data_IF_994431016121
#
_entry.id   IF_994431016121
#
_cell.length_a   1.000
_cell.length_b   1.000
_cell.length_c   1.000
_cell.angle_alpha   90.00
_cell.angle_beta   90.00
_cell.angle_gamma   90.00
#
_symmetry.space_group_name_H-M   'P 1'
#
loop_
_entity.id
_entity.type
_entity.pdbx_description
1 polymer ?
#
# COMPACT_ATOMS: atom_id res chain seq x y z
N UNK A 1 24.89 2.92 17.03
CA UNK A 1 24.43 4.40 16.62
C UNK A 1 23.77 4.61 18.39
N UNK A 2 24.81 5.44 19.33
CA UNK A 2 23.89 5.84 20.37
C UNK A 2 22.66 6.75 20.18
N UNK A 3 21.83 6.48 21.11
CA UNK A 3 20.50 7.27 21.45
C UNK A 3 20.67 9.29 21.13
N UNK A 4 21.84 9.22 21.80
CA UNK A 4 22.72 10.90 21.77
C UNK A 4 22.94 11.16 20.16
N UNK A 5 23.51 9.84 19.19
CA UNK A 5 23.59 10.66 17.90
C UNK A 5 22.52 10.57 17.08
N UNK A 6 21.16 10.50 17.57
CA UNK A 6 19.85 10.49 16.45
C UNK A 6 19.24 12.22 17.01
N UNK A 7 19.28 12.28 18.09
CA UNK A 7 18.49 13.83 18.58
C UNK A 7 19.41 15.12 18.12
N UNK A 8 18.26 16.06 17.81
CA UNK A 8 19.60 17.24 17.15
C UNK A 8 20.06 18.20 18.57
N UNK A 9 21.49 18.47 18.25
CA UNK A 9 21.80 19.20 19.12
C UNK A 9 21.68 20.18 20.07
N UNK A 10 20.75 20.08 20.73
CA UNK A 10 19.71 21.21 21.39
C UNK A 10 20.94 22.40 21.98
N UNK A 11 20.52 23.73 21.55
CA UNK A 11 21.55 24.45 21.78
C UNK A 11 21.05 26.15 22.30
N UNK A 12 21.12 26.60 23.57
CA UNK A 12 21.00 28.07 23.93
C UNK A 12 21.27 29.01 22.87
N UNK A 13 21.15 30.36 22.66
CA UNK A 13 20.96 30.97 22.06
C UNK A 13 23.18 31.69 22.93
N UNK A 14 23.09 31.97 23.55
CA UNK A 14 24.51 32.20 24.17
C UNK A 14 25.61 31.47 23.68
N UNK A 15 25.43 29.92 23.99
CA UNK A 15 25.79 28.99 23.19
C UNK A 15 26.27 29.00 21.70
N UNK A 16 24.98 29.26 20.62
CA UNK A 16 24.98 29.72 19.40
C UNK A 16 26.01 30.76 18.97
N UNK A 17 26.06 31.99 19.40
CA UNK A 17 26.11 33.18 19.57
C UNK A 17 27.78 32.83 19.79
N UNK A 18 28.40 32.51 20.29
CA UNK A 18 30.10 32.32 20.84
C UNK A 18 30.27 30.86 20.08
N UNK A 19 30.04 29.93 19.34
CA UNK A 19 30.23 29.30 18.15
C UNK A 19 30.55 29.97 16.63
N UNK A 20 29.07 31.11 16.54
CA UNK A 20 29.21 31.57 15.08
C UNK A 20 30.16 33.17 15.11
N UNK A 21 30.73 33.35 16.66
CA UNK A 21 31.41 34.71 16.96
C UNK A 21 30.57 35.77 16.85
N UNK A 22 29.13 36.26 16.29
CA UNK A 22 28.82 37.08 16.54
C UNK A 22 26.86 37.07 16.99
N UNK A 23 26.64 38.18 17.18
CA UNK A 23 25.53 38.14 17.93
C UNK A 23 24.47 37.65 16.77
N UNK A 24 23.19 37.04 17.38
CA UNK A 24 22.20 36.40 16.42
C UNK A 24 20.96 37.17 17.07
N UNK A 25 20.43 38.46 16.49
CA UNK A 25 19.29 38.91 16.87
C UNK A 25 17.79 38.85 15.84
N UNK A 26 18.03 38.39 15.22
CA UNK A 26 16.65 37.98 13.96
C UNK A 26 16.75 36.74 13.68
N UNK A 27 15.87 36.48 13.26
CA UNK A 27 15.17 35.28 12.35
C UNK A 27 16.27 34.81 11.21
N UNK A 28 16.36 36.07 10.44
CA UNK A 28 17.36 35.66 9.36
C UNK A 28 18.71 35.80 9.87
N UNK A 29 19.37 36.14 10.93
CA UNK A 29 20.77 35.76 11.36
C UNK A 29 20.77 34.78 11.88
N UNK A 30 19.85 33.86 12.55
CA UNK A 30 19.72 32.50 12.97
C UNK A 30 19.68 31.81 11.53
N UNK A 31 18.78 31.59 10.68
CA UNK A 31 18.74 30.89 9.53
C UNK A 31 20.07 30.71 9.04
N UNK A 32 20.31 32.25 8.70
CA UNK A 32 21.78 32.24 7.70
C UNK A 32 22.74 32.22 8.34
N UNK A 33 23.26 31.43 9.69
CA UNK A 33 23.98 30.83 10.15
C UNK A 33 23.58 29.10 10.72
N UNK A 34 22.46 28.26 9.93
CA UNK A 34 22.28 27.00 10.23
C UNK A 34 21.91 26.60 11.11
N UNK A 35 21.08 27.58 11.89
CA UNK A 35 20.30 27.31 12.85
C UNK A 35 18.54 26.97 12.69
N UNK A 36 17.69 26.64 13.56
CA UNK A 36 16.68 27.23 13.76
C UNK A 36 16.11 26.92 14.91
N UNK A 37 15.21 27.94 15.04
CA UNK A 37 14.57 28.33 16.25
C UNK A 37 13.19 27.14 16.45
N UNK A 38 13.49 26.43 17.90
CA UNK A 38 12.34 25.21 18.03
C UNK A 38 11.90 24.85 19.17
N UNK A 39 10.69 25.09 19.03
CA UNK A 39 10.04 24.98 20.47
C UNK A 39 9.85 24.13 21.22
N UNK A 40 10.38 24.00 22.75
CA UNK A 40 9.92 22.79 23.13
C UNK A 40 8.18 22.02 23.23
N UNK A 41 8.06 20.73 23.57
CA UNK A 41 7.23 20.31 23.14
C UNK A 41 5.86 20.32 24.40
N UNK A 42 6.70 20.73 25.53
CA UNK A 42 5.90 20.84 27.02
C UNK A 42 6.32 21.55 27.93
N UNK A 43 7.01 22.73 27.05
CA UNK A 43 7.35 24.06 27.80
C UNK A 43 7.07 24.87 26.86
N UNK A 44 7.46 26.21 27.46
CA UNK A 44 7.23 27.43 26.97
C UNK A 44 8.75 28.51 26.01
N UNK A 45 9.63 26.57 26.20
CA UNK A 45 11.15 27.42 26.05
C UNK A 45 11.28 27.46 24.83
N UNK A 46 12.30 27.72 24.06
CA UNK A 46 12.60 27.61 22.87
C UNK A 46 14.12 27.76 22.59
N UNK A 47 14.81 26.85 22.03
CA UNK A 47 16.08 26.35 21.28
C UNK A 47 16.37 26.72 19.94
N UNK A 48 17.71 26.77 19.82
CA UNK A 48 18.31 26.44 18.68
C UNK A 48 18.84 25.21 18.47
N UNK A 49 18.56 24.23 17.14
CA UNK A 49 19.20 23.52 16.64
C UNK A 49 20.12 23.27 15.15
N UNK A 50 20.90 23.06 15.03
CA UNK A 50 21.18 23.21 13.58
C UNK A 50 20.66 22.31 13.03
N UNK A 51 20.15 23.23 11.57
CA UNK A 51 19.76 22.81 10.35
C UNK A 51 19.78 21.28 9.71
N UNK A 52 21.25 21.08 9.92
CA UNK A 52 21.71 19.75 9.93
C UNK A 52 21.38 18.60 10.59
N UNK A 53 21.22 18.55 11.80
CA UNK A 53 20.68 18.10 12.93
C UNK A 53 19.19 17.94 13.15
N UNK A 54 18.49 18.50 12.55
CA UNK A 54 16.50 18.40 11.97
C UNK A 54 16.37 17.71 11.23
N UNK A 55 15.59 16.72 11.40
CA UNK A 55 15.21 15.89 10.62
C UNK A 55 13.80 16.49 10.33
N UNK A 56 13.16 16.22 9.27
CA UNK A 56 11.64 16.79 9.11
C UNK A 56 10.54 15.67 9.59
N UNK A 57 9.66 16.24 10.32
CA UNK A 57 8.46 15.50 10.85
C UNK A 57 7.82 14.09 9.96
N UNK A 58 7.56 15.12 8.49
CA UNK A 58 6.90 14.15 7.47
C UNK A 58 7.93 14.44 6.34
N UNK A 59 7.83 12.94 6.04
CA UNK A 59 8.98 12.24 4.52
C UNK A 59 8.02 12.21 3.34
N UNK A 60 8.41 12.31 2.28
CA UNK A 60 7.35 11.43 0.82
C UNK A 60 7.64 9.68 1.07
N UNK A 61 6.69 8.91 1.11
CA UNK A 61 6.55 8.16 0.48
C UNK A 61 7.38 7.44 -0.06
N UNK A 62 8.01 8.59 -1.59
CA UNK A 62 8.86 7.87 -1.98
C UNK A 62 10.27 7.86 -1.89
N UNK A 63 10.33 8.25 -0.88
CA UNK A 63 11.39 8.90 -0.31
C UNK A 63 12.29 7.47 0.56
N UNK A 64 11.14 7.17 0.89
CA UNK A 64 11.69 5.44 1.86
C UNK A 64 10.86 4.44 1.56
N UNK A 65 10.31 4.61 0.25
CA UNK A 65 9.65 2.95 -0.27
C UNK A 65 9.54 3.51 -1.85
N UNK A 66 9.88 2.25 -2.43
CA UNK A 66 9.75 2.04 -4.20
C UNK A 66 8.44 2.13 -4.95
N UNK A 67 7.63 2.35 -5.19
CA UNK A 67 6.37 2.57 -5.78
C UNK A 67 6.50 2.19 -7.52
N UNK A 68 5.90 0.84 -7.68
CA UNK A 68 5.53 0.75 -9.30
C UNK A 68 4.59 -0.13 -9.58
N UNK A 69 4.10 0.06 -10.68
CA UNK A 69 3.02 -1.29 -11.03
C UNK A 69 3.06 -2.47 -11.15
N UNK A 70 1.67 -2.96 -10.84
CA UNK A 70 2.02 -4.70 -11.02
C UNK A 70 2.37 -5.04 -11.87
N UNK A 71 1.84 -6.28 -12.11
CA UNK A 71 2.10 -7.02 -13.24
C UNK A 71 1.22 -6.52 -15.25
N UNK A 72 1.34 -6.05 -15.43
CA UNK A 72 0.78 -6.14 -16.95
C UNK A 72 0.66 -7.35 -18.13
N UNK A 73 -0.73 -8.21 -18.18
CA UNK A 73 -0.07 -9.24 -18.58
C UNK A 73 -0.21 -8.97 -20.11
N UNK A 74 -1.18 -8.05 -20.72
CA UNK A 74 -1.90 -7.89 -22.25
C UNK A 74 -2.80 -9.33 -22.67
N UNK A 75 -2.89 -9.75 -21.57
CA UNK A 75 -3.71 -10.96 -21.89
C UNK A 75 -4.68 -12.00 -20.96
N UNK A 76 -4.94 -10.84 -19.95
CA UNK A 76 -5.71 -11.59 -18.45
C UNK A 76 -6.28 -12.72 -18.79
N UNK A 77 -7.15 -13.63 -20.00
CA UNK A 77 -7.86 -15.08 -20.22
C UNK A 77 -6.89 -15.71 -20.54
N UNK A 78 -5.35 -15.50 -21.13
CA UNK A 78 -3.84 -16.71 -21.28
C UNK A 78 -3.73 -16.24 -20.02
N UNK A 79 -3.16 -15.46 -19.18
CA UNK A 79 -2.63 -15.40 -18.33
C UNK A 79 -2.98 -15.84 -17.03
N UNK A 80 -4.40 -15.57 -16.44
CA UNK A 80 -4.95 -16.24 -15.49
C UNK A 80 -5.80 -17.28 -15.66
N UNK A 81 -5.13 -17.71 -14.54
CA UNK A 81 -6.28 -19.30 -14.50
C UNK A 81 -6.49 -19.94 -12.85
N UNK A 82 -7.68 -20.22 -13.13
CA UNK A 82 -8.60 -20.56 -12.05
C UNK A 82 -8.31 -22.18 -11.67
N UNK A 83 -8.10 -22.90 -10.72
CA UNK A 83 -7.60 -23.54 -10.22
C UNK A 83 -9.11 -24.51 -10.28
N UNK A 84 -9.42 -25.84 -10.34
CA UNK A 84 -10.89 -26.46 -10.81
C UNK A 84 -11.39 -27.56 -9.83
N UNK A 85 -10.08 -27.74 -9.18
CA UNK A 85 -10.27 -28.97 -8.93
C UNK A 85 -9.10 -29.17 -7.04
N UNK A 86 -9.13 -27.46 -6.81
CA UNK A 86 -8.59 -27.50 -5.52
C UNK A 86 -8.80 -25.51 -5.19
N UNK A 87 -7.83 -25.42 -4.21
CA UNK A 87 -7.50 -23.79 -3.90
C UNK A 87 -6.36 -23.68 -4.37
N UNK A 88 -6.27 -22.27 -4.45
CA UNK A 88 -5.11 -21.73 -4.50
C UNK A 88 -3.75 -22.04 -3.60
N UNK A 89 -4.25 -21.75 -2.48
CA UNK A 89 -3.65 -22.36 -1.28
C UNK A 89 -3.26 -23.75 -1.32
N UNK A 90 -4.22 -24.88 -1.91
CA UNK A 90 -3.35 -26.44 -2.20
C UNK A 90 -2.54 -26.37 -3.33
N UNK A 91 -2.48 -25.60 -4.20
CA UNK A 91 -1.36 -25.47 -5.35
C UNK A 91 0.06 -25.17 -4.63
N UNK A 92 -0.40 -23.68 -3.72
CA UNK A 92 0.71 -23.38 -3.29
C UNK A 92 1.39 -24.32 -2.03
N UNK A 93 0.57 -25.20 -1.23
CA UNK A 93 1.06 -26.16 -0.16
C UNK A 93 1.58 -27.30 -0.84
N UNK A 94 1.50 -27.30 -2.37
CA UNK A 94 2.32 -28.89 -2.45
C UNK A 94 1.30 -29.68 -2.42
N UNK A 95 -0.46 -29.68 -2.04
CA UNK A 95 -1.41 -30.49 -2.00
C UNK A 95 -1.71 -30.82 -2.93
N UNK A 96 -1.62 -30.48 -4.22
CA UNK A 96 -1.90 -30.69 -6.11
C UNK A 96 -0.87 -31.72 -6.49
N UNK A 97 -1.05 -32.86 -7.59
CA UNK A 97 -0.58 -34.15 -8.00
C UNK A 97 0.84 -32.74 -9.06
N UNK A 98 2.20 -33.37 -9.65
CA UNK A 98 2.80 -32.95 -11.15
C UNK A 98 1.63 -31.42 -11.53
N UNK A 99 0.43 -32.12 -11.59
CA UNK A 99 -0.30 -31.18 -12.71
C UNK A 99 -1.39 -30.76 -11.74
N UNK A 100 -2.07 -29.66 -12.17
CA UNK A 100 -3.56 -28.83 -11.45
C UNK A 100 -4.28 -28.39 -12.85
N UNK A 101 -5.51 -29.29 -12.46
CA UNK A 101 -6.96 -28.81 -13.78
C UNK A 101 -7.26 -27.44 -13.41
N UNK A 102 -7.02 -26.25 -14.49
CA UNK A 102 -7.26 -25.50 -14.35
C UNK A 102 -8.10 -24.90 -15.32
N UNK A 103 -9.06 -23.69 -15.38
CA UNK A 103 -9.85 -22.83 -16.67
C UNK A 103 -9.63 -21.56 -16.68
N UNK A 104 -9.54 -20.72 -17.47
CA UNK A 104 -9.08 -19.50 -18.52
C UNK A 104 -10.57 -18.55 -18.29
N UNK A 105 -10.32 -17.66 -18.39
CA UNK A 105 -11.81 -16.84 -18.44
C UNK A 105 -12.20 -16.85 -20.38
N UNK A 106 -11.38 -17.55 -21.18
CA UNK A 106 -11.75 -17.78 -22.80
C UNK A 106 -12.75 -18.91 -22.59
N UNK A 107 -12.57 -19.69 -21.28
CA UNK A 107 -13.43 -20.94 -21.54
C UNK A 107 -12.54 -22.16 -22.07
N UNK A 108 -11.15 -21.95 -21.66
CA UNK A 108 -10.32 -23.22 -22.03
C UNK A 108 -10.31 -24.02 -20.45
N UNK A 109 -10.41 -25.21 -20.09
CA UNK A 109 -10.31 -25.83 -19.32
C UNK A 109 -9.03 -27.34 -19.63
N UNK A 110 -8.11 -27.61 -19.26
CA UNK A 110 -7.35 -28.36 -19.35
C UNK A 110 -6.23 -28.54 -18.17
N UNK A 111 -5.52 -29.67 -17.98
CA UNK A 111 -4.42 -29.71 -16.55
C UNK A 111 -2.75 -28.74 -17.48
N UNK A 112 -2.29 -28.13 -16.29
CA UNK A 112 -0.94 -27.23 -16.50
C UNK A 112 0.07 -28.39 -15.75
N UNK A 113 1.16 -28.62 -15.96
CA UNK A 113 1.88 -28.36 -15.03
C UNK A 113 2.31 -27.54 -13.96
N UNK A 114 2.20 -27.92 -12.54
CA UNK A 114 2.23 -26.93 -10.94
C UNK A 114 3.31 -26.24 -11.55
N UNK A 115 4.57 -26.36 -12.25
CA UNK A 115 5.94 -25.97 -11.83
C UNK A 115 5.49 -24.43 -12.91
N UNK A 116 4.55 -24.61 -13.53
CA UNK A 116 4.22 -23.34 -14.28
C UNK A 116 2.93 -22.43 -13.64
N UNK A 117 2.78 -22.72 -12.69
CA UNK A 117 1.30 -22.07 -12.16
C UNK A 117 2.56 -21.25 -10.66
N UNK A 118 1.63 -19.93 -10.61
CA UNK A 118 2.44 -19.29 -9.31
C UNK A 118 1.27 -18.48 -8.92
N UNK A 119 0.91 -18.37 -7.52
CA UNK A 119 -0.14 -17.33 -7.26
C UNK A 119 -0.45 -15.89 -7.45
N UNK A 120 -1.41 -15.65 -8.21
CA UNK A 120 -1.62 -14.42 -8.14
C UNK A 120 -2.74 -13.37 -7.60
N UNK A 121 -2.53 -11.96 -7.14
CA UNK A 121 -4.00 -11.02 -6.68
C UNK A 121 -3.77 -10.42 -8.25
N UNK A 122 -5.16 -10.94 -8.62
CA UNK A 122 -5.78 -10.39 -9.49
C UNK A 122 -6.71 -9.24 -9.30
N UNK A 123 -7.25 -9.31 -8.16
CA UNK A 123 -8.58 -7.81 -7.73
C UNK A 123 -7.99 -7.69 -6.02
N UNK A 124 -8.04 -6.20 -5.98
CA UNK A 124 -8.24 -6.03 -4.40
C UNK A 124 -9.31 -6.20 -3.66
N UNK A 125 -10.20 -7.03 -4.16
CA UNK A 125 -11.49 -7.78 -3.54
C UNK A 125 -10.95 -8.95 -3.17
N UNK A 126 -10.44 -9.72 -3.65
CA UNK A 126 -9.28 -10.89 -2.97
C UNK A 126 -8.73 -10.70 -2.00
N UNK A 127 -8.18 -9.23 -1.63
CA UNK A 127 -7.88 -8.94 0.10
C UNK A 127 -8.74 -8.35 0.79
N UNK A 128 -8.67 -9.16 1.63
CA UNK A 128 -9.78 -9.13 3.10
C UNK A 128 -9.34 -8.49 4.19
N UNK A 129 -7.87 -8.90 4.42
CA UNK A 129 -7.00 -8.33 5.59
C UNK A 129 -6.40 -7.39 5.52
N UNK A 130 -5.38 -6.73 6.30
CA UNK A 130 -3.89 -5.73 6.43
C UNK A 130 -3.10 -7.07 5.51
N UNK A 131 -3.29 -8.17 5.40
CA UNK A 131 -1.84 -9.42 5.31
C UNK A 131 -2.48 -10.26 4.84
N UNK A 132 -1.64 -10.67 3.44
CA UNK A 132 -2.62 -11.77 2.12
C UNK A 132 -2.48 -12.87 3.09
N UNK A 133 -3.49 -13.29 2.69
CA UNK A 133 -4.38 -14.76 2.93
C UNK A 133 -4.17 -15.64 1.59
N UNK A 134 -3.47 -16.28 1.82
CA UNK A 134 -3.45 -17.51 0.08
C UNK A 134 -4.89 -17.88 0.13
N UNK A 135 -5.68 -18.19 1.53
CA UNK A 135 -6.85 -18.90 0.92
C UNK A 135 -8.13 -17.70 0.27
N UNK A 136 -7.71 -16.81 0.34
CA UNK A 136 -8.66 -15.64 -0.15
C UNK A 136 -8.22 -15.57 -1.69
N UNK A 137 -6.99 -15.68 -2.23
CA UNK A 137 -6.53 -16.17 -3.38
C UNK A 137 -7.27 -17.14 -4.60
N UNK A 138 -7.93 -16.52 -5.82
CA UNK A 138 -8.63 -17.25 -6.70
C UNK A 138 -7.88 -17.48 -7.85
N UNK A 139 -6.70 -16.93 -8.03
CA UNK A 139 -6.00 -17.09 -9.10
C UNK A 139 -4.40 -17.31 -9.18
N UNK A 140 -4.24 -18.33 -10.18
CA UNK A 140 -2.75 -18.54 -10.92
C UNK A 140 -2.47 -17.80 -11.79
N UNK A 141 -1.32 -17.51 -11.86
CA UNK A 141 -0.88 -16.88 -12.99
C UNK A 141 0.21 -17.77 -13.80
N UNK A 142 -0.21 -17.81 -14.65
CA UNK A 142 0.91 -18.86 -15.67
C UNK A 142 1.98 -18.00 -16.04
N UNK A 143 3.07 -18.99 -15.68
CA UNK A 143 4.43 -18.52 -16.14
C UNK A 143 5.48 -19.46 -15.88
N UNK A 144 6.71 -19.31 -16.38
CA UNK A 144 7.62 -20.33 -17.00
C UNK A 144 8.64 -20.19 -15.10
N UNK A 145 8.93 -21.88 -14.59
CA UNK A 145 10.11 -21.89 -14.08
C UNK A 145 11.13 -21.28 -14.01
N UNK A 146 11.82 -20.39 -13.13
CA UNK A 146 12.53 -19.97 -13.29
C UNK A 146 13.67 -20.39 -13.72
N UNK A 147 13.86 -21.54 -13.16
CA UNK A 147 15.50 -22.50 -14.31
C UNK A 147 14.88 -22.43 -15.84
N UNK A 148 13.96 -22.19 -16.26
CA UNK A 148 13.67 -22.04 -17.37
C UNK A 148 13.72 -21.03 -18.60
N UNK A 149 14.34 -19.80 -17.80
CA UNK A 149 14.23 -18.74 -18.13
C UNK A 149 15.22 -18.16 -19.74
N UNK A 150 16.28 -19.06 -19.18
CA UNK A 150 17.33 -18.77 -20.23
C UNK A 150 17.47 -19.48 -21.57
N UNK A 151 16.28 -20.48 -21.31
CA UNK A 151 16.08 -21.42 -22.35
C UNK A 151 14.57 -21.33 -23.38
N UNK A 152 14.24 -20.23 -22.91
CA UNK A 152 12.14 -19.95 -23.36
C UNK A 152 12.42 -20.06 -24.89
N UNK A 153 13.72 -19.39 -25.91
CA UNK A 153 13.48 -18.80 -27.20
C UNK A 153 13.83 -20.48 -28.21
N UNK A 154 14.06 -21.41 -27.34
CA UNK A 154 14.32 -22.74 -27.56
C UNK A 154 13.61 -23.83 -27.10
N UNK A 155 12.29 -23.77 -27.93
CA UNK A 155 11.14 -24.92 -26.82
C UNK A 155 11.67 -26.29 -26.78
N UNK A 156 12.19 -27.04 -28.24
CA UNK A 156 12.92 -28.16 -28.15
C UNK A 156 13.42 -28.28 -26.66
N UNK A 157 14.06 -27.97 -26.29
CA UNK A 157 14.86 -27.81 -24.88
C UNK A 157 13.99 -28.35 -23.77
N UNK A 158 12.49 -27.97 -23.90
CA UNK A 158 12.30 -28.27 -22.64
C UNK A 158 10.72 -28.89 -22.73
N UNK A 159 9.97 -28.31 -23.54
CA UNK A 159 8.56 -28.79 -24.20
C UNK A 159 8.45 -30.56 -23.75
N UNK A 160 9.27 -31.03 -24.22
CA UNK A 160 9.30 -32.84 -23.42
C UNK A 160 8.84 -32.96 -22.33
N UNK A 161 9.73 -32.17 -21.22
CA UNK A 161 9.38 -32.00 -20.07
C UNK A 161 8.17 -31.24 -19.73
N UNK A 162 7.89 -30.30 -20.10
CA UNK A 162 6.17 -29.39 -20.07
C UNK A 162 5.43 -29.30 -21.18
N UNK A 163 5.29 -30.60 -21.56
CA UNK A 163 4.38 -30.73 -23.17
C UNK A 163 3.10 -30.01 -22.76
N UNK A 164 1.83 -30.05 -21.88
CA UNK A 164 1.14 -29.40 -21.33
C UNK A 164 1.31 -28.02 -21.34
N UNK A 165 2.12 -27.43 -21.04
CA UNK A 165 2.56 -25.83 -20.83
C UNK A 165 2.40 -25.42 -22.44
N UNK A 166 3.45 -26.17 -23.06
CA UNK A 166 3.39 -26.03 -24.63
C UNK A 166 2.10 -26.44 -25.24
N UNK A 167 1.31 -27.14 -24.59
CA UNK A 167 -0.44 -27.66 -25.77
C UNK A 167 -0.60 -26.13 -25.18
N UNK A 168 -0.91 -25.30 -23.84
CA UNK A 168 -1.45 -24.66 -24.17
C UNK A 168 -1.02 -23.04 -24.01
N UNK A 169 0.28 -22.78 -24.29
CA UNK A 169 0.94 -22.05 -25.67
C UNK A 169 0.38 -22.01 -26.52
N UNK A 170 0.44 -22.71 -27.30
CA UNK A 170 -0.20 -23.30 -28.96
C UNK A 170 -1.63 -23.02 -28.88
N UNK A 171 -2.79 -23.12 -27.79
CA UNK A 171 -3.86 -22.99 -27.72
C UNK A 171 -4.20 -21.06 -27.89
N UNK A 172 -3.16 -20.37 -27.17
CA UNK A 172 -2.79 -19.44 -27.02
C UNK A 172 -2.30 -18.48 -28.14
N UNK A 173 -1.61 -19.57 -29.04
CA UNK A 173 -0.93 -18.88 -30.40
C UNK A 173 -2.13 -18.66 -31.30
N UNK A 174 -3.14 -19.91 -31.44
CA UNK A 174 -4.09 -19.84 -31.86
C UNK A 174 -5.50 -19.08 -32.06
N UNK A 175 -5.16 -19.01 -30.59
CA UNK A 175 -6.51 -17.32 -30.21
C UNK A 175 -5.67 -15.72 -31.00
N UNK A 176 -4.88 -15.87 -31.21
CA UNK A 176 -3.86 -14.45 -31.43
C UNK A 176 -3.69 -13.50 -30.10
N UNK A 177 -3.30 -14.19 -28.97
CA UNK A 177 -2.85 -13.62 -27.93
C UNK A 177 -1.33 -12.93 -27.97
N UNK A 178 -0.71 -13.35 -28.70
CA UNK A 178 0.72 -12.80 -29.25
C UNK A 178 0.37 -11.61 -30.10
N UNK A 179 -0.05 -11.23 -31.24
CA UNK A 179 -0.85 -9.97 -31.36
C UNK A 179 -1.15 -9.43 -30.71
N UNK A 180 -1.80 -9.21 -29.56
CA UNK A 180 -1.65 -8.12 -28.50
C UNK A 180 -0.59 -7.48 -28.22
N UNK A 181 -1.16 -5.99 -28.37
CA UNK A 181 0.29 -4.94 -28.11
C UNK A 181 1.43 -5.13 -27.09
N UNK A 182 0.96 -5.87 -25.88
CA UNK A 182 1.87 -5.57 -25.08
C UNK A 182 2.41 -6.91 -24.66
N UNK A 183 2.00 -8.27 -25.50
CA UNK A 183 2.51 -9.65 -25.41
C UNK A 183 3.22 -9.20 -27.02
N UNK A 184 3.08 -9.11 -27.67
CA UNK A 184 4.11 -8.90 -29.02
C UNK A 184 5.26 -8.12 -28.81
N UNK A 185 4.76 -6.83 -27.86
CA UNK A 185 6.64 -5.96 -27.43
C UNK A 185 7.37 -7.07 -26.80
N UNK A 186 6.73 -8.48 -26.22
CA UNK A 186 7.85 -9.13 -25.51
C UNK A 186 9.01 -9.85 -26.45
N UNK A 187 9.75 -10.70 -25.92
CA UNK A 187 10.52 -11.10 -26.62
C UNK A 187 10.44 -12.79 -26.72
N UNK A 188 9.60 -13.35 -26.06
CA UNK A 188 8.65 -14.49 -25.44
C UNK A 188 7.33 -13.71 -25.55
N UNK A 189 6.41 -13.92 -26.25
CA UNK A 189 5.34 -13.20 -26.05
C UNK A 189 4.18 -13.55 -24.90
N UNK A 190 4.39 -14.56 -24.26
CA UNK A 190 3.96 -15.29 -23.18
C UNK A 190 4.83 -14.96 -21.94
N UNK A 191 5.86 -14.51 -22.20
CA UNK A 191 6.44 -14.21 -20.38
C UNK A 191 5.80 -13.16 -19.92
N UNK A 192 6.41 -13.17 -18.16
CA UNK A 192 5.98 -11.98 -17.65
C UNK A 192 7.44 -11.42 -17.11
N UNK A 193 7.57 -10.25 -16.49
CA UNK A 193 8.48 -9.96 -15.49
C UNK A 193 8.57 -10.81 -14.50
N UNK A 194 9.78 -10.93 -14.38
CA UNK A 194 10.72 -11.30 -13.11
C UNK A 194 10.39 -11.09 -12.04
N UNK A 195 10.00 -9.96 -11.71
CA UNK A 195 9.96 -9.13 -10.79
C UNK A 195 10.17 -10.27 -9.07
N UNK A 196 10.80 -9.60 -8.23
CA UNK A 196 10.26 -10.13 -7.10
C UNK A 196 9.05 -9.56 -6.20
N UNK A 197 8.08 -10.47 -5.77
CA UNK A 197 6.89 -10.13 -4.73
C UNK A 197 7.25 -9.02 -3.89
N UNK A 198 6.61 -7.88 -4.07
CA UNK A 198 6.70 -6.44 -2.98
C UNK A 198 6.45 -7.28 -1.75
N UNK A 199 6.88 -6.16 -0.69
CA UNK A 199 6.65 -5.94 0.38
C UNK A 199 5.09 -5.44 0.38
N UNK A 200 4.81 -4.53 0.06
CA UNK A 200 3.11 -4.10 -0.08
C UNK A 200 2.36 -4.12 -1.16
N UNK A 201 1.25 -4.07 -1.02
CA UNK A 201 0.13 -3.81 -2.18
C UNK A 201 -1.38 -2.60 -2.18
N UNK A 202 -0.70 -1.79 -3.18
CA UNK A 202 -1.42 -0.89 -2.89
C UNK A 202 -2.75 -0.83 -3.84
N UNK A 203 -4.20 -0.46 -3.52
CA UNK A 203 -4.87 -0.93 -4.22
C UNK A 203 -4.80 1.05 -4.66
N UNK A 204 -4.84 0.19 -6.42
CA UNK A 204 -5.02 1.73 -7.54
C UNK A 204 -6.30 2.84 -6.88
N UNK A 205 -7.63 2.01 -6.76
CA UNK A 205 -8.78 2.67 -6.46
C UNK A 205 -9.20 2.11 -5.81
N UNK A 206 -10.00 3.06 -4.26
CA UNK A 206 -10.52 2.76 -3.15
C UNK A 206 -11.95 3.40 -3.15
N UNK A 207 -12.88 3.18 -2.03
CA UNK A 207 -14.21 3.92 -2.60
C UNK A 207 -14.35 4.02 -0.65
N UNK A 208 -14.94 3.35 0.16
CA UNK A 208 -14.99 3.40 1.53
C UNK A 208 -14.31 2.59 2.15
N UNK A 209 -13.39 2.21 1.98
CA UNK A 209 -12.86 0.62 2.27
C UNK A 209 -11.35 0.93 2.15
N UNK A 210 -10.17 1.27 2.69
CA UNK A 210 -8.78 1.46 2.31
C UNK A 210 -8.24 0.82 2.87
N UNK A 211 -7.12 0.64 2.42
CA UNK A 211 -6.06 -0.69 3.14
C UNK A 211 -4.69 -0.44 2.36
N UNK A 212 -3.72 -1.03 2.78
CA UNK A 212 -2.16 -0.72 2.02
C UNK A 212 -1.82 -2.18 2.47
N UNK A 213 -1.65 -3.50 1.95
CA UNK A 213 -1.79 -4.81 2.20
C UNK A 213 0.01 -5.07 2.20
N UNK A 214 0.26 -5.96 3.44
CA UNK A 214 1.53 -6.26 3.57
C UNK A 214 1.29 -7.86 2.90
N UNK A 215 2.18 -7.59 1.69
CA UNK A 215 2.36 -9.36 0.45
C UNK A 215 3.29 -10.37 1.28
N UNK A 216 2.36 -11.38 1.15
CA UNK A 216 3.40 -11.99 1.56
C UNK A 216 3.88 -13.22 0.31
N UNK A 217 4.35 -12.90 -0.19
CA UNK A 217 5.72 -13.39 -1.61
C UNK A 217 4.80 -13.40 -2.62
N UNK A 218 3.67 -13.19 -3.03
CA UNK A 218 2.33 -13.23 -4.47
C UNK A 218 2.31 -11.88 -5.02
N UNK A 219 2.58 -12.69 -6.55
CA UNK A 219 2.56 -11.27 -7.79
C UNK A 219 0.98 -10.82 -7.46
N UNK A 220 0.64 -9.61 -8.28
CA UNK A 220 -0.26 -8.86 -8.38
C UNK A 220 -0.29 -8.30 -9.94
N UNK A 221 -1.50 -8.09 -10.24
CA UNK A 221 -2.25 -7.67 -11.50
C UNK A 221 -1.96 -6.02 -11.47
N UNK A 222 -1.50 -5.65 -12.64
CA UNK A 222 -1.68 -4.11 -12.80
C UNK A 222 -2.52 -2.85 -12.02
N UNK A 223 -4.00 -3.64 -11.70
CA UNK A 223 -4.58 -3.10 -10.94
C UNK A 223 -4.48 -2.85 -9.41
N UNK A 224 -2.85 -3.06 -8.94
CA UNK A 224 -2.31 -2.82 -7.92
C UNK A 224 -1.28 -2.25 -8.23
N UNK A 225 -0.43 -1.81 -7.11
CA UNK A 225 0.72 -1.00 -7.60
C UNK A 225 1.45 -2.04 -6.24
N UNK A 226 2.91 -2.61 -6.95
CA UNK A 226 3.72 -2.94 -5.96
C UNK A 226 4.80 -2.00 -5.32
N UNK A 227 5.00 -2.00 -3.92
CA UNK A 227 5.95 -1.22 -3.10
C UNK A 227 6.83 -2.24 -2.41
N UNK A 228 7.56 -1.34 -2.19
CA UNK A 228 9.14 -2.35 -1.71
C UNK A 228 10.11 -1.42 -0.78
N UNK A 229 10.07 -2.03 0.53
CA UNK A 229 10.49 -1.22 2.16
C UNK A 229 10.95 -2.48 3.14
N UNK A 230 11.84 -1.96 3.66
CA UNK A 230 12.53 -2.98 4.83
C UNK A 230 12.03 -2.44 5.72
N UNK A 231 11.39 -1.58 5.65
CA UNK A 231 10.73 -0.81 7.37
C UNK A 231 9.66 -1.20 7.42
N UNK A 232 9.43 -2.15 8.85
CA UNK A 232 8.38 -2.30 9.01
C UNK A 232 7.58 -1.11 9.67
N UNK A 233 8.13 0.34 9.43
CA UNK A 233 7.44 1.33 10.51
C UNK A 233 6.55 1.56 9.16
N UNK A 234 7.30 1.90 8.04
CA UNK A 234 6.62 2.44 6.52
C UNK A 234 5.21 1.38 6.47
N UNK A 235 5.14 0.33 6.60
CA UNK A 235 4.27 -0.62 6.05
C UNK A 235 3.16 -0.32 6.84
N UNK A 236 3.49 0.04 8.36
CA UNK A 236 2.90 0.52 9.70
C UNK A 236 1.91 1.91 9.16
N UNK A 237 2.46 2.89 9.01
CA UNK A 237 2.13 4.29 8.97
C UNK A 237 1.36 4.48 7.73
N UNK A 238 1.19 3.57 6.58
CA UNK A 238 0.49 3.42 5.51
C UNK A 238 -0.59 2.96 5.10
N UNK A 239 -1.26 2.66 6.88
CA UNK A 239 -2.43 2.24 7.18
C UNK A 239 -3.41 3.25 8.51
N UNK A 240 -2.31 4.78 8.55
CA UNK A 240 -2.85 5.22 9.41
C UNK A 240 -3.85 6.42 9.25
N UNK A 241 -5.03 6.75 10.03
CA UNK A 241 -5.83 7.66 9.73
C UNK A 241 -4.92 8.98 9.11
N UNK A 242 -4.07 9.54 9.79
CA UNK A 242 -3.22 10.57 8.93
C UNK A 242 -3.10 10.09 7.92
N UNK A 243 -2.35 8.91 7.30
CA UNK A 243 -2.36 8.54 6.11
C UNK A 243 -3.59 8.54 5.16
N UNK A 244 -4.77 8.30 5.74
CA UNK A 244 -6.04 8.44 5.10
C UNK A 244 -6.35 9.57 4.64
N UNK A 245 -6.31 10.77 5.79
CA UNK A 245 -6.66 12.04 5.61
C UNK A 245 -5.90 12.45 4.53
N UNK A 246 -4.48 12.37 4.53
CA UNK A 246 -3.51 13.21 3.37
C UNK A 246 -3.84 12.37 1.84
N UNK A 247 -3.89 11.09 1.88
CA UNK A 247 -4.93 10.94 0.40
C UNK A 247 -6.16 11.41 0.27
N UNK A 248 -6.79 11.63 1.02
CA UNK A 248 -8.26 12.20 0.49
C UNK A 248 -7.99 13.82 0.09
N UNK A 249 -6.87 14.38 0.82
CA UNK A 249 -6.91 15.30 0.19
C UNK A 249 -5.58 15.48 -0.93
N UNK A 250 -4.94 15.17 -1.23
CA UNK A 250 -4.19 15.02 -2.26
C UNK A 250 -4.93 14.17 -3.30
N UNK A 251 -5.44 13.01 -3.68
CA UNK A 251 -5.58 12.25 -4.35
C UNK A 251 -6.69 13.12 -5.36
N UNK A 252 -6.80 12.73 -6.53
CA UNK A 252 -7.60 12.78 -7.88
C UNK A 252 -8.80 12.41 -7.78
N UNK A 253 -10.27 13.30 -7.24
CA UNK A 253 -11.41 12.80 -7.30
C UNK A 253 -11.69 12.56 -9.29
N UNK A 254 -12.54 11.71 -9.39
CA UNK A 254 -12.90 11.09 -10.30
C UNK A 254 -14.01 12.40 -11.20
N UNK A 255 -13.45 13.21 -12.27
CA UNK A 255 -14.04 14.02 -12.60
C UNK A 255 -15.23 13.29 -13.25
N UNK A 256 -16.55 13.93 -12.81
CA UNK A 256 -17.88 13.39 -13.17
C UNK A 256 -18.73 12.44 -12.65
N UNK A 257 -18.44 12.55 -11.06
CA UNK A 257 -19.33 12.13 -10.23
C UNK A 257 -18.42 10.59 -9.76
N UNK A 258 -17.24 10.36 -9.64
CA UNK A 258 -17.08 9.07 -9.47
C UNK A 258 -17.06 8.71 -7.81
N UNK A 259 -17.81 8.22 -7.02
CA UNK A 259 -17.52 7.89 -6.21
C UNK A 259 -16.00 7.18 -5.46
N UNK A 260 -15.58 6.59 -6.14
CA UNK A 260 -13.77 5.84 -5.83
C UNK A 260 -13.15 6.76 -5.95
N UNK A 261 -11.88 6.94 -5.05
CA UNK A 261 -10.85 7.64 -5.40
C UNK A 261 -9.38 6.58 -6.46
N UNK A 262 -9.22 7.41 -7.24
CA UNK A 262 -8.09 6.22 -7.78
C UNK A 262 -6.52 7.04 -7.83
N UNK A 263 -5.44 6.84 -7.04
CA UNK A 263 -4.35 7.43 -6.42
C UNK A 263 -3.43 6.60 -7.39
N UNK A 264 -3.03 7.63 -8.35
CA UNK A 264 -1.25 7.22 -9.08
C UNK A 264 -0.38 6.95 -8.32
N UNK A 265 0.59 6.77 -9.03
CA UNK A 265 1.81 6.00 -8.16
C UNK A 265 2.59 7.46 -7.80
N UNK A 266 2.53 7.93 -9.06
CA UNK A 266 3.77 9.77 -8.64
C UNK A 266 2.75 10.28 -7.59
N UNK A 267 1.15 10.26 -7.23
CA UNK A 267 0.64 10.68 -5.99
C UNK A 267 1.13 10.03 -4.29
N UNK A 268 1.36 8.57 -4.53
CA UNK A 268 1.55 7.65 -3.61
C UNK A 268 2.86 8.51 -3.07
N UNK A 269 3.88 8.57 -4.15
CA UNK A 269 5.31 8.86 -3.69
C UNK A 269 5.50 10.46 -3.53
N UNK A 270 4.40 11.04 -3.62
CA UNK A 270 4.38 12.65 -3.10
C UNK A 270 3.85 12.41 -1.82
N UNK A 271 2.60 11.78 -1.45
CA UNK A 271 2.19 11.20 -0.32
C UNK A 271 2.91 11.92 1.03
N UNK A 272 2.62 12.19 1.72
CA UNK A 272 3.33 12.20 3.67
C UNK A 272 3.45 11.49 4.05
N UNK A 273 4.19 11.13 5.40
CA UNK A 273 4.02 10.13 5.89
C UNK A 273 4.60 10.63 7.42
N UNK A 274 4.52 10.47 8.72
CA UNK A 274 5.51 10.53 9.34
C UNK A 274 6.61 9.54 9.75
N UNK A 275 7.92 11.06 9.58
CA UNK A 275 9.02 10.35 9.56
C UNK A 275 9.79 9.05 10.27
N UNK A 276 9.91 7.68 9.94
CA UNK A 276 10.03 6.75 10.55
C UNK A 276 10.97 6.52 11.65
N UNK A 277 12.24 7.26 11.60
CA UNK A 277 13.49 7.58 12.09
C UNK A 277 12.66 8.86 13.33
N UNK A 278 11.59 9.44 13.84
CA UNK A 278 11.11 10.07 14.51
C UNK A 278 10.59 9.02 15.47
N UNK A 279 10.09 7.49 15.63
CA UNK A 279 9.54 7.13 16.20
C UNK A 279 10.63 6.64 17.17
N UNK A 280 10.44 6.52 18.79
CA UNK A 280 11.04 5.36 19.42
C UNK A 280 11.02 3.97 19.73
N UNK A 281 11.87 3.50 20.04
CA UNK A 281 11.85 2.17 20.01
C UNK A 281 10.61 1.40 20.74
N UNK A 282 10.02 2.17 22.11
CA UNK A 282 8.71 2.05 22.53
C UNK A 282 7.51 2.04 21.45
N UNK A 283 7.40 3.08 20.91
CA UNK A 283 6.99 3.62 19.93
C UNK A 283 6.32 2.47 18.69
N UNK A 284 7.47 2.18 18.16
CA UNK A 284 7.79 0.99 17.09
C UNK A 284 7.24 0.11 17.95
N UNK A 285 7.40 -0.40 18.73
CA UNK A 285 6.77 -1.96 19.80
C UNK A 285 5.09 -1.45 19.19
N UNK A 286 4.90 -0.45 20.32
CA UNK A 286 3.51 -0.10 19.78
C UNK A 286 2.77 -0.22 18.77
N UNK A 287 3.09 0.08 17.83
CA UNK A 287 2.72 0.77 16.26
C UNK A 287 2.44 -0.84 15.48
N UNK A 288 3.72 -1.43 15.85
CA UNK A 288 3.18 -2.73 14.91
C UNK A 288 2.54 -3.80 16.00
N UNK A 289 2.83 -3.90 17.06
CA UNK A 289 1.28 -4.38 18.00
C UNK A 289 0.31 -4.24 17.19
N UNK A 290 0.30 -2.68 17.56
CA UNK A 290 -1.39 -2.36 16.34
C UNK A 290 -1.17 -2.94 14.97
N UNK A 291 -0.40 -3.23 14.43
CA UNK A 291 -0.49 -3.58 13.16
C UNK A 291 -0.93 -4.74 12.65
N UNK A 292 -0.20 -5.66 13.99
CA UNK A 292 -0.60 -7.42 13.76
C UNK A 292 -2.12 -7.75 14.29
N UNK A 293 -2.95 -6.74 15.70
CA UNK A 293 -4.10 -7.13 15.93
C UNK A 293 -4.85 -6.84 14.82
N UNK A 294 -4.74 -5.77 14.05
CA UNK A 294 -5.61 -5.39 12.54
C UNK A 294 -5.38 -6.13 11.82
N UNK A 295 -4.21 -6.64 11.52
CA UNK A 295 -4.24 -7.49 10.13
C UNK A 295 -4.81 -9.12 10.27
N UNK A 296 -5.25 -9.83 12.03
CA UNK A 296 -6.13 -10.64 12.13
C UNK A 296 -7.29 -10.62 12.03
N UNK A 297 -7.78 -9.43 11.48
CA UNK A 297 -9.33 -8.87 11.36
C UNK A 297 -9.95 -8.46 9.64
N UNK A 298 -10.92 -8.77 9.34
CA UNK A 298 -11.03 -8.21 8.19
C UNK A 298 -11.30 -6.93 8.09
N UNK A 299 -10.84 -5.87 7.01
CA UNK A 299 -10.63 -4.62 6.94
C UNK A 299 -12.16 -3.81 6.36
N UNK A 300 -12.62 -3.46 7.56
CA UNK A 300 -14.00 -2.65 7.89
C UNK A 300 -14.46 -0.94 6.73
N UNK A 301 -15.01 -0.67 6.54
CA UNK A 301 -15.47 0.42 5.98
C UNK A 301 -14.76 1.70 7.08
N UNK A 302 -14.38 2.62 6.77
CA UNK A 302 -13.48 4.36 7.13
C UNK A 302 -14.38 3.73 7.97
N UNK A 303 -15.86 4.38 7.92
CA UNK A 303 -16.69 4.63 8.87
C UNK A 303 -17.17 3.82 10.37
N UNK A 304 -16.67 2.27 9.43
CA UNK A 304 -16.74 1.51 10.59
C UNK A 304 -15.51 1.18 11.56
N UNK A 305 -14.36 1.46 11.08
CA UNK A 305 -13.15 1.41 11.37
C UNK A 305 -13.08 2.69 12.59
N UNK A 306 -13.37 3.91 12.08
CA UNK A 306 -13.71 5.46 12.97
C UNK A 306 -14.56 5.16 14.14
N UNK A 307 -15.71 3.78 13.97
CA UNK A 307 -16.80 3.62 15.28
C UNK A 307 -18.19 4.18 14.94
N UNK A 308 -18.29 4.38 13.92
CA UNK A 308 -19.07 5.23 13.13
C UNK A 308 -20.03 3.55 12.33
N UNK A 309 -21.54 3.29 12.55
CA UNK A 309 -22.27 2.89 12.09
C UNK A 309 -22.11 2.26 10.40
N UNK A 310 -22.07 1.20 9.62
CA UNK A 310 -22.32 0.46 8.67
C UNK A 310 -23.06 1.08 7.95
N UNK A 311 -22.29 2.04 6.85
CA UNK A 311 -22.97 3.14 5.85
C UNK A 311 -24.19 2.06 5.48
N UNK A 312 -25.92 3.19 5.45
CA UNK A 312 -26.63 2.63 4.48
C UNK A 312 -26.28 3.19 3.03
N UNK A 313 -27.30 3.14 2.23
CA UNK A 313 -26.41 3.38 0.43
C UNK A 313 -26.26 4.95 0.16
N UNK A 314 -27.14 5.74 0.84
CA UNK A 314 -26.94 7.29 0.55
C UNK A 314 -26.08 7.64 1.38
N UNK A 315 -25.37 6.98 2.47
CA UNK A 315 -24.72 7.55 4.09
C UNK A 315 -25.27 8.50 4.96
N UNK A 316 -26.52 8.84 4.78
CA UNK A 316 -27.17 9.78 5.44
C UNK A 316 -27.26 9.24 7.29
N UNK A 317 -27.12 8.08 7.26
CA UNK A 317 -26.47 7.77 8.68
C UNK A 317 -24.85 7.29 9.03
N UNK A 318 -24.42 8.67 8.58
CA UNK A 318 -23.04 8.64 8.94
C UNK A 318 -22.96 10.01 8.85
N UNK A 319 -22.69 10.33 10.63
CA UNK A 319 -22.52 11.41 10.73
C UNK A 319 -21.31 12.06 11.71
N UNK A 320 -20.25 12.78 11.47
CA UNK A 320 -19.46 12.65 11.49
C UNK A 320 -18.81 13.25 13.16
N UNK A 321 -20.08 13.96 13.49
CA UNK A 321 -20.16 14.63 14.79
C UNK A 321 -19.93 13.60 15.37
N UNK A 322 -20.98 12.02 15.49
CA UNK A 322 -20.95 10.93 16.59
C UNK A 322 -19.52 10.48 16.39
N UNK A 323 -18.42 10.60 16.11
CA UNK A 323 -16.87 10.15 16.15
C UNK A 323 -16.43 10.64 17.50
N UNK A 324 -16.43 9.55 18.09
CA UNK A 324 -15.38 9.54 19.45
C UNK A 324 -14.13 8.90 19.70
N UNK A 325 -13.40 9.05 20.50
CA UNK A 325 -11.91 8.41 20.14
C UNK A 325 -12.44 6.75 21.33
N UNK A 326 -12.88 7.08 22.04
CA UNK A 326 -13.70 5.71 22.51
C UNK A 326 -14.62 4.45 21.65
N UNK A 327 -14.79 5.28 20.19
CA UNK A 327 -15.82 3.97 19.64
C UNK A 327 -14.82 3.83 18.45
N UNK A 328 -14.15 4.45 18.10
CA UNK A 328 -12.69 3.84 17.28
C UNK A 328 -12.22 2.68 17.67
N UNK A 329 -12.22 1.68 16.68
CA UNK A 329 -11.74 0.61 16.72
C UNK A 329 -10.79 0.24 17.23
N UNK A 330 -10.32 -0.84 18.78
CA UNK A 330 -9.35 -0.77 19.56
C UNK A 330 -7.93 -0.76 18.65
N UNK A 331 -7.93 -1.63 17.97
CA UNK A 331 -6.43 -1.86 17.82
C UNK A 331 -6.04 -0.49 16.17
N UNK A 332 -7.20 0.22 15.85
CA UNK A 332 -7.17 0.82 15.25
C UNK A 332 -6.52 2.50 15.77
N UNK A 333 -7.26 2.72 16.77
CA UNK A 333 -7.20 3.36 17.87
C UNK A 333 -5.36 3.60 17.97
N UNK A 334 -5.22 2.37 18.19
CA UNK A 334 -4.18 1.97 19.08
C UNK A 334 -2.85 2.59 18.35
N UNK A 335 -2.86 1.99 17.11
CA UNK A 335 -2.21 2.31 15.71
C UNK A 335 -2.27 4.59 15.52
N UNK A 336 -3.32 4.54 15.41
CA UNK A 336 -3.10 6.08 15.74
C UNK A 336 -2.85 7.03 16.42
N UNK A 337 -3.17 6.56 17.57
CA UNK A 337 -2.65 6.71 18.74
C UNK A 337 -0.93 7.00 18.81
N UNK A 338 -0.51 6.04 18.61
CA UNK A 338 1.16 5.99 18.23
C UNK A 338 1.46 7.04 17.27
N UNK A 339 0.61 6.99 15.82
CA UNK A 339 0.95 8.21 14.95
C UNK A 339 0.79 9.65 15.31
N UNK A 340 -0.28 10.33 16.12
CA UNK A 340 -0.81 11.31 16.67
C UNK A 340 0.20 11.68 18.18
N UNK A 341 0.86 10.79 18.25
CA UNK A 341 1.90 10.82 19.84
C UNK A 341 2.88 11.35 18.95
N UNK A 342 3.34 10.80 17.96
CA UNK A 342 4.88 11.25 16.89
C UNK A 342 4.45 12.69 16.39
N UNK A 343 3.33 13.06 15.86
CA UNK A 343 2.88 14.12 15.14
C UNK A 343 2.65 15.40 15.80
N UNK A 344 2.38 15.23 17.76
CA UNK A 344 2.12 16.66 18.66
C UNK A 344 0.87 16.47 18.60
N UNK A 345 -0.37 15.63 18.65
CA UNK A 345 -1.89 16.26 18.54
C UNK A 345 -2.08 15.77 20.06
N UNK A 346 -2.85 16.82 20.12
CA UNK A 346 -4.03 16.69 21.22
C UNK A 346 -4.98 15.87 20.88
N UNK A 347 -5.52 15.21 22.37
CA UNK A 347 -6.96 14.65 22.18
C UNK A 347 -7.82 15.35 21.00
N UNK A 348 -8.16 16.25 21.53
CA UNK A 348 -9.33 17.42 20.44
C UNK A 348 -8.74 17.01 18.82
N UNK A 349 -7.69 17.57 18.72
CA UNK A 349 -7.06 17.53 17.41
C UNK A 349 -6.77 16.07 16.77
N UNK A 350 -6.96 14.91 17.35
CA UNK A 350 -7.00 13.44 17.11
C UNK A 350 -8.52 13.63 16.84
N UNK A 351 -9.23 13.89 17.28
CA UNK A 351 -10.86 13.64 17.47
C UNK A 351 -10.94 14.48 15.68
N UNK A 352 -10.33 15.38 16.08
CA UNK A 352 -11.17 16.68 14.27
C UNK A 352 -10.14 15.83 13.11
N UNK A 353 -8.90 15.01 13.58
CA UNK A 353 -8.78 14.57 11.93
C UNK A 353 -9.29 13.71 11.49
N UNK A 354 -10.18 12.59 12.76
CA UNK A 354 -10.66 11.35 11.97
C UNK A 354 -12.33 11.88 11.78
N UNK A 355 -12.46 12.85 12.38
CA UNK A 355 -13.78 13.60 11.84
C UNK A 355 -13.41 14.49 10.01
N UNK A 356 -12.46 14.76 10.55
CA UNK A 356 -12.29 15.15 8.74
C UNK A 356 -12.00 14.04 8.15
N UNK A 357 -11.32 12.89 8.00
CA UNK A 357 -11.65 11.91 7.45
C UNK A 357 -13.32 11.48 6.74
N UNK A 358 -13.79 11.04 8.02
CA UNK A 358 -15.39 10.80 7.32
C UNK A 358 -15.62 11.50 7.15
N UNK A 359 -15.74 13.26 7.47
CA UNK A 359 -16.53 14.07 6.23
C UNK A 359 -16.27 14.19 4.94
N UNK A 360 -14.43 14.23 4.54
CA UNK A 360 -14.13 14.03 3.18
C UNK A 360 -14.59 12.23 2.64
N UNK A 361 -14.30 11.64 3.06
CA UNK A 361 -14.68 10.51 2.48
C UNK A 361 -15.97 10.31 2.48
N UNK A 362 -17.77 10.42 3.08
CA UNK A 362 -18.78 10.92 2.66
C UNK A 362 -18.82 12.11 2.24
N UNK A 363 -18.56 12.57 1.78
CA UNK A 363 -18.91 14.08 0.71
C UNK A 363 -18.18 13.46 -0.45
N UNK A 364 -17.57 12.87 -0.83
CA UNK A 364 -16.96 12.35 -1.97
C UNK A 364 -17.64 11.43 -2.48
N UNK A 365 -18.66 10.74 -1.44
CA UNK A 365 -19.39 8.83 -1.75
C UNK A 365 -20.92 9.45 -1.90
N UNK A 366 -21.44 11.00 -1.32
CA UNK A 366 -22.68 11.61 -1.60
C UNK A 366 -23.08 12.20 -2.50
N UNK A 367 -21.45 13.11 -3.00
CA UNK A 367 -21.53 13.57 -4.59
C UNK A 367 -21.87 12.94 -5.48
N UNK A 368 -20.72 11.87 -5.66
CA UNK A 368 -20.97 10.95 -6.51
C UNK A 368 -22.49 10.06 -7.43
N UNK A 369 -23.21 9.99 -6.00
CA UNK A 369 -24.33 9.52 -5.85
C UNK A 369 -25.46 10.15 -6.63
N UNK A 370 -25.26 11.61 -6.35
CA UNK A 370 -26.04 12.81 -6.99
C UNK A 370 -26.10 13.17 -8.59
N UNK A 371 -24.77 12.74 -8.96
CA UNK A 371 -24.20 12.82 -10.21
C UNK A 371 -24.92 11.74 -11.04
N UNK A 372 -24.95 10.48 -10.16
CA UNK A 372 -25.85 9.34 -11.14
C UNK A 372 -27.06 9.25 -11.41
N UNK A 373 -28.30 10.09 -10.13
CA UNK A 373 -29.71 10.21 -10.45
C UNK A 373 -29.81 11.33 -10.54
N UNK A 374 -29.09 11.95 -11.40
CA UNK A 374 -29.71 13.41 -12.24
C UNK A 374 -29.92 13.06 -14.12
N UNK A 375 -29.52 11.67 -14.53
CA UNK A 375 -29.36 11.44 -15.53
C UNK A 375 -30.71 10.70 -16.26
#
# INVERSE_FOLDING_TARGET
>A
MQLADLLPKIVNLAEVERIVGKPLRTMDAIHNSGYHLVKARDRDEYYLAKETDLQPLLVRLGDVAEVRFGIKTGANEFFYLEPVNGRVADVIGGKVGATVLVKNGAGWQGEIEAEWLRPVIKSPRELKTLRVRPEDLRYLVFMPPDALRGQLHAPHAWKQRYPLAWSYIQWGEKRGYQHNPTCAARDVWWTLPANLPSDLLWTMTYRERYFVVENAGYYADARLYDSYTDDSIVKTLVNSAWYMLQLEIQARTYGGGGGPVDVKVYEIKESLIPNPAAFTDEQRERLLKAFEQMAEREVKSIFEELGLPKPNRDYSNIRPEEVSLDKVLPDRRALDAVVFEVLGLSEAEQLEVYRAVVELVRTRLVQAQNVLGGG
#
